data_IF_635490910074
#
_entry.id   IF_635490910074
#
_cell.length_a   1.000
_cell.length_b   1.000
_cell.length_c   1.000
_cell.angle_alpha   90.00
_cell.angle_beta   90.00
_cell.angle_gamma   90.00
#
_symmetry.space_group_name_H-M   'P 1'
#
loop_
_entity.id
_entity.type
_entity.pdbx_description
1 polymer ?
#
# COMPACT_ATOMS: atom_id res chain seq x y z
N UNK A 1 33.24 -33.02 18.36
CA UNK A 1 34.42 -33.10 16.72
C UNK A 1 33.36 -34.00 15.18
N UNK A 2 33.18 -32.76 14.76
CA UNK A 2 32.37 -32.93 13.34
C UNK A 2 32.84 -31.95 12.41
N UNK A 3 34.14 -32.67 11.49
CA UNK A 3 34.92 -32.31 10.52
C UNK A 3 34.07 -32.24 9.73
N UNK A 4 33.89 -31.60 8.28
CA UNK A 4 33.03 -31.68 7.34
C UNK A 4 34.36 -30.58 6.64
N UNK A 5 34.04 -30.92 5.27
CA UNK A 5 35.51 -30.61 4.14
C UNK A 5 35.04 -28.94 4.22
N UNK A 6 35.97 -28.02 4.63
CA UNK A 6 35.92 -26.64 4.12
C UNK A 6 36.02 -26.61 2.85
N UNK A 7 35.39 -26.12 1.32
CA UNK A 7 35.44 -25.85 -0.14
C UNK A 7 35.95 -24.77 -0.42
N UNK A 8 37.19 -23.71 0.69
CA UNK A 8 37.83 -22.88 0.29
C UNK A 8 39.06 -23.05 -0.08
N UNK A 9 39.70 -23.25 -1.28
CA UNK A 9 40.55 -23.56 -1.88
C UNK A 9 40.78 -23.01 -3.49
N UNK A 10 40.62 -21.91 -3.75
CA UNK A 10 41.15 -21.56 -5.16
C UNK A 10 42.46 -21.55 -5.16
N UNK A 11 43.20 -21.49 -6.52
CA UNK A 11 44.62 -21.49 -6.42
C UNK A 11 45.51 -19.98 -5.89
N UNK A 12 46.41 -20.09 -5.23
CA UNK A 12 46.85 -19.05 -3.86
C UNK A 12 46.84 -17.90 -5.40
N UNK A 13 46.66 -16.87 -5.79
CA UNK A 13 46.68 -15.55 -6.67
C UNK A 13 48.14 -15.22 -6.35
N UNK A 14 48.57 -14.67 -7.40
CA UNK A 14 50.23 -14.60 -8.06
C UNK A 14 51.10 -13.87 -7.01
N UNK A 15 51.96 -13.57 -6.92
CA UNK A 15 52.26 -12.69 -6.44
C UNK A 15 52.23 -10.85 -6.62
N UNK A 16 51.92 -10.18 -6.18
CA UNK A 16 51.99 -8.84 -6.44
C UNK A 16 53.31 -8.33 -6.76
N UNK A 17 54.46 -8.50 -6.49
CA UNK A 17 55.55 -7.90 -6.60
C UNK A 17 56.04 -8.68 -8.37
N UNK A 18 55.14 -9.73 -8.82
CA UNK A 18 56.01 -10.07 -10.21
C UNK A 18 54.91 -9.74 -11.38
N UNK A 19 53.48 -9.67 -11.31
CA UNK A 19 52.45 -8.58 -11.69
C UNK A 19 51.85 -7.99 -11.66
N UNK A 20 52.62 -6.69 -11.13
CA UNK A 20 51.87 -5.43 -10.94
C UNK A 20 50.48 -5.16 -11.87
N UNK A 21 50.26 -5.77 -12.85
CA UNK A 21 49.12 -5.20 -13.84
C UNK A 21 48.05 -5.69 -13.20
N UNK A 22 47.79 -7.13 -12.62
CA UNK A 22 46.82 -7.72 -12.22
C UNK A 22 46.29 -6.82 -11.09
N UNK A 23 46.89 -6.22 -10.15
CA UNK A 23 46.36 -5.67 -9.07
C UNK A 23 46.84 -4.24 -9.38
N UNK A 24 46.13 -3.50 -10.55
CA UNK A 24 46.05 -2.36 -10.99
C UNK A 24 43.98 -1.86 -11.04
N UNK A 25 43.85 -1.28 -9.18
CA UNK A 25 42.89 -0.70 -9.43
C UNK A 25 42.53 0.51 -10.17
N UNK A 26 41.23 0.40 -10.75
CA UNK A 26 40.90 1.51 -11.50
C UNK A 26 41.00 2.77 -10.82
N UNK A 27 41.23 4.14 -10.94
CA UNK A 27 41.97 4.93 -10.55
C UNK A 27 40.28 6.08 -10.08
N UNK A 28 39.22 5.38 -10.26
CA UNK A 28 37.52 5.66 -10.08
C UNK A 28 37.70 5.57 -8.43
N UNK A 29 38.62 4.61 -7.92
CA UNK A 29 38.18 4.28 -6.40
C UNK A 29 39.03 4.43 -5.31
N UNK A 30 39.91 5.87 -5.96
CA UNK A 30 40.99 6.61 -5.04
C UNK A 30 40.39 7.91 -3.84
N UNK A 31 39.08 8.05 -3.95
CA UNK A 31 38.35 9.46 -3.53
C UNK A 31 38.10 9.00 -2.01
N UNK A 32 37.90 7.63 -0.96
CA UNK A 32 37.29 7.92 0.07
C UNK A 32 38.07 7.44 1.46
N UNK A 33 39.57 6.90 1.47
CA UNK A 33 40.35 5.82 2.36
C UNK A 33 41.69 6.40 2.24
N UNK A 34 42.13 7.71 2.44
CA UNK A 34 43.97 7.92 2.40
C UNK A 34 43.50 9.53 2.94
N UNK A 35 44.14 9.63 4.70
CA UNK A 35 44.22 10.69 4.92
C UNK A 35 45.59 11.56 4.60
N UNK A 36 45.01 12.94 4.11
CA UNK A 36 45.52 13.92 3.50
C UNK A 36 46.68 14.14 4.75
N UNK A 37 47.84 13.95 4.65
CA UNK A 37 49.12 14.28 5.01
C UNK A 37 50.02 15.18 3.98
N UNK A 38 50.14 16.61 4.02
CA UNK A 38 51.01 17.64 3.48
C UNK A 38 50.03 18.39 2.45
N UNK A 39 50.13 19.53 3.47
CA UNK A 39 49.92 21.19 2.69
C UNK A 39 51.27 21.75 2.20
N UNK A 40 50.68 21.73 0.83
CA UNK A 40 51.05 22.11 -0.62
C UNK A 40 50.63 23.50 -0.87
N UNK A 41 50.38 24.24 -0.82
CA UNK A 41 50.30 25.56 -1.71
C UNK A 41 51.45 26.06 -2.35
N UNK A 42 50.74 25.50 -3.81
CA UNK A 42 51.39 25.84 -4.85
C UNK A 42 50.48 26.71 -5.53
N UNK A 43 51.19 28.02 -5.84
CA UNK A 43 50.49 28.85 -7.02
C UNK A 43 50.47 28.46 -7.69
N UNK A 44 49.08 28.93 -9.20
CA UNK A 44 48.91 28.20 -10.02
C UNK A 44 48.26 29.71 -10.47
N UNK A 45 48.10 30.04 -12.05
CA UNK A 45 47.21 31.35 -12.45
C UNK A 45 46.12 31.43 -11.81
N UNK A 46 45.84 32.71 -12.06
CA UNK A 46 44.54 32.81 -11.36
C UNK A 46 43.53 31.99 -12.19
N UNK A 47 42.32 31.41 -11.82
CA UNK A 47 41.68 30.77 -12.82
C UNK A 47 40.64 31.66 -13.00
N UNK A 48 40.57 31.60 -14.54
CA UNK A 48 39.80 32.72 -15.48
C UNK A 48 37.99 32.74 -15.12
N UNK A 49 37.50 34.06 -15.45
CA UNK A 49 36.60 33.94 -14.90
C UNK A 49 35.30 33.33 -15.58
N UNK A 50 34.19 32.78 -14.05
CA UNK A 50 33.31 31.50 -14.63
C UNK A 50 32.44 32.16 -15.68
N UNK A 51 32.10 33.05 -15.62
CA UNK A 51 30.97 34.29 -16.72
C UNK A 51 31.68 34.02 -18.15
N UNK A 52 32.55 34.01 -18.23
CA UNK A 52 33.71 34.36 -19.51
C UNK A 52 34.14 32.83 -20.32
N UNK A 53 34.03 32.01 -19.71
CA UNK A 53 34.63 30.56 -19.60
C UNK A 53 33.78 29.23 -19.57
N UNK A 54 32.71 29.07 -19.52
CA UNK A 54 32.10 28.02 -18.76
C UNK A 54 32.48 26.34 -19.05
N UNK A 55 33.10 26.31 -19.90
CA UNK A 55 33.73 24.97 -20.61
C UNK A 55 34.73 24.51 -19.93
N UNK A 56 35.40 25.64 -18.96
CA UNK A 56 36.99 24.93 -18.65
C UNK A 56 36.70 24.49 -17.03
N UNK A 57 35.44 24.83 -16.64
CA UNK A 57 35.02 24.69 -15.23
C UNK A 57 34.59 22.98 -14.68
N UNK A 58 34.02 22.55 -15.93
CA UNK A 58 33.25 20.70 -16.03
C UNK A 58 34.21 20.28 -15.77
N UNK A 59 34.39 19.25 -15.16
CA UNK A 59 35.21 18.32 -14.38
C UNK A 59 34.37 16.84 -15.05
N UNK A 60 33.39 17.24 -16.03
CA UNK A 60 32.98 16.04 -17.28
C UNK A 60 33.86 16.68 -18.51
N UNK A 61 34.55 15.66 -19.02
CA UNK A 61 34.58 15.73 -20.26
C UNK A 61 33.71 16.06 -21.50
N UNK A 62 33.48 16.98 -22.03
CA UNK A 62 32.44 17.05 -23.23
C UNK A 62 31.86 15.64 -24.03
N UNK A 63 30.96 14.85 -23.28
CA UNK A 63 30.62 14.22 -24.46
C UNK A 63 31.06 14.02 -25.43
N UNK A 64 32.06 13.39 -25.75
CA UNK A 64 32.37 12.73 -27.68
C UNK A 64 31.09 12.43 -28.13
N UNK A 65 31.10 12.95 -29.53
CA UNK A 65 30.59 13.13 -30.61
C UNK A 65 30.62 11.31 -30.46
N UNK A 66 29.34 10.21 -30.32
CA UNK A 66 29.11 9.11 -31.06
C UNK A 66 30.35 9.08 -32.66
N UNK A 67 31.24 8.15 -32.74
CA UNK A 67 31.70 8.09 -33.41
C UNK A 67 30.67 7.15 -34.66
N UNK A 68 30.29 7.65 -35.81
CA UNK A 68 29.87 7.45 -36.70
C UNK A 68 30.21 7.59 -37.72
N UNK A 69 29.54 6.61 -38.59
CA UNK A 69 30.39 6.37 -40.12
C UNK A 69 29.28 7.49 -40.74
N UNK A 70 29.67 7.89 -41.96
CA UNK A 70 29.64 8.37 -42.96
C UNK A 70 28.30 8.34 -43.31
N UNK A 71 27.76 7.04 -43.23
CA UNK A 71 26.48 6.90 -44.03
C UNK A 71 25.36 6.92 -43.02
N UNK A 72 25.35 6.94 -41.44
CA UNK A 72 24.49 7.08 -40.18
C UNK A 72 24.91 8.83 -39.50
N UNK A 73 25.49 9.86 -40.35
CA UNK A 73 25.46 11.28 -40.07
C UNK A 73 23.88 11.34 -39.96
N UNK A 74 23.37 10.95 -41.11
CA UNK A 74 21.94 11.41 -40.92
C UNK A 74 21.03 11.45 -40.18
N UNK A 75 21.27 10.12 -39.55
CA UNK A 75 20.72 9.66 -38.34
C UNK A 75 20.64 10.83 -37.16
N UNK A 76 21.88 10.91 -37.17
CA UNK A 76 22.22 11.85 -35.72
C UNK A 76 22.17 12.60 -36.30
N UNK A 77 21.86 13.20 -36.94
CA UNK A 77 21.28 15.05 -37.30
C UNK A 77 19.44 15.48 -37.31
N UNK A 78 19.28 14.09 -37.86
CA UNK A 78 17.81 13.60 -37.36
C UNK A 78 17.08 13.43 -35.93
N UNK A 79 18.45 13.19 -34.98
CA UNK A 79 18.50 12.63 -33.50
C UNK A 79 18.23 14.24 -33.27
N UNK A 80 19.06 14.94 -33.54
CA UNK A 80 19.43 16.20 -33.20
C UNK A 80 18.66 17.13 -33.48
N UNK A 81 17.91 17.14 -34.27
CA UNK A 81 16.92 18.21 -35.32
C UNK A 81 15.51 17.86 -35.40
N UNK A 82 15.43 17.00 -35.29
CA UNK A 82 13.73 16.47 -34.40
C UNK A 82 13.29 16.47 -35.67
N UNK A 83 11.99 15.33 -36.52
CA UNK A 83 11.16 15.28 -37.33
C UNK A 83 10.68 16.68 -38.06
N UNK A 84 10.65 17.79 -37.05
CA UNK A 84 10.15 19.08 -37.74
C UNK A 84 11.35 19.73 -38.15
N UNK A 85 12.49 19.69 -37.74
CA UNK A 85 13.49 20.71 -38.05
C UNK A 85 14.48 19.91 -39.14
N UNK A 86 14.22 18.89 -39.37
CA UNK A 86 14.41 17.56 -40.65
C UNK A 86 13.39 18.67 -42.08
N UNK A 87 12.10 18.77 -41.61
CA UNK A 87 10.98 19.62 -42.66
C UNK A 87 11.31 20.92 -42.81
N UNK A 88 11.56 21.75 -41.88
CA UNK A 88 12.06 22.59 -41.99
C UNK A 88 13.23 23.07 -41.89
N UNK A 89 14.11 22.83 -43.21
CA UNK A 89 15.53 23.32 -43.32
C UNK A 89 16.39 24.89 -43.25
N UNK A 90 16.05 24.68 -41.89
CA UNK A 90 16.59 25.83 -40.95
C UNK A 90 18.14 25.74 -40.74
N UNK A 91 19.17 26.11 -41.76
CA UNK A 91 20.19 25.90 -41.22
C UNK A 91 20.67 27.17 -40.79
N UNK A 92 20.68 26.81 -39.22
CA UNK A 92 22.21 27.54 -38.60
C UNK A 92 20.94 28.19 -37.63
N UNK A 93 19.65 28.12 -37.09
CA UNK A 93 19.61 28.73 -35.92
C UNK A 93 18.95 27.82 -34.93
N UNK A 94 19.28 27.51 -33.66
CA UNK A 94 19.33 26.47 -32.59
C UNK A 94 18.87 27.15 -32.17
N UNK A 95 16.75 26.32 -32.64
CA UNK A 95 15.68 26.28 -31.39
C UNK A 95 16.35 25.45 -30.28
N UNK A 96 16.16 26.38 -28.92
CA UNK A 96 16.49 25.71 -27.75
C UNK A 96 14.78 25.50 -27.74
N UNK A 97 14.87 23.54 -28.05
CA UNK A 97 14.19 23.17 -27.49
C UNK A 97 13.74 23.22 -26.09
N UNK A 98 12.83 23.85 -25.60
CA UNK A 98 12.56 24.15 -23.68
C UNK A 98 12.39 23.20 -23.86
N UNK A 99 13.15 22.13 -23.00
CA UNK A 99 12.77 21.05 -22.15
C UNK A 99 11.31 20.31 -21.47
N UNK A 100 10.73 19.99 -22.10
CA UNK A 100 9.54 19.56 -21.33
C UNK A 100 10.02 19.01 -20.01
N UNK A 101 9.12 19.91 -19.12
CA UNK A 101 9.76 19.15 -17.51
C UNK A 101 9.24 17.79 -17.52
N UNK A 102 10.42 16.70 -17.36
CA UNK A 102 10.01 15.28 -17.41
C UNK A 102 9.14 15.66 -15.78
N UNK A 103 7.80 15.09 -15.77
CA UNK A 103 6.60 14.44 -15.13
C UNK A 103 8.06 13.89 -14.28
N UNK A 104 7.90 14.15 -12.98
CA UNK A 104 8.91 13.19 -11.94
C UNK A 104 7.89 11.72 -11.81
N UNK A 105 9.02 10.80 -11.69
CA UNK A 105 8.20 9.71 -12.10
C UNK A 105 8.45 9.20 -10.61
N UNK A 106 7.31 9.27 -9.82
CA UNK A 106 7.23 8.89 -8.33
C UNK A 106 7.37 7.52 -7.96
N UNK A 107 8.47 7.83 -7.35
CA UNK A 107 8.78 6.48 -6.58
C UNK A 107 8.05 5.88 -5.70
N UNK A 108 7.04 5.03 -6.51
CA UNK A 108 6.34 4.08 -5.56
C UNK A 108 6.97 3.21 -4.48
N UNK A 109 8.22 3.02 -4.66
CA UNK A 109 8.61 1.95 -3.13
C UNK A 109 8.85 2.55 -2.41
N UNK A 110 9.25 4.17 -2.42
CA UNK A 110 9.58 4.64 -1.39
C UNK A 110 8.31 5.58 -0.51
N UNK A 111 7.31 5.42 -1.65
CA UNK A 111 5.88 6.07 -0.82
C UNK A 111 5.24 4.68 -0.54
N UNK A 112 5.08 3.71 -0.58
CA UNK A 112 4.87 2.39 0.14
C UNK A 112 5.74 2.27 1.39
N UNK A 113 6.91 2.42 1.45
CA UNK A 113 7.68 2.36 2.66
C UNK A 113 7.29 3.44 3.45
N UNK A 114 6.94 4.80 3.33
CA UNK A 114 6.46 5.88 3.52
C UNK A 114 4.81 5.26 4.71
N UNK A 115 4.30 4.82 3.47
CA UNK A 115 2.44 4.94 4.01
C UNK A 115 2.81 3.71 4.53
N UNK A 116 3.70 2.37 4.74
CA UNK A 116 3.72 1.37 5.40
C UNK A 116 3.98 1.34 6.98
N UNK A 117 5.11 2.79 6.90
CA UNK A 117 5.61 3.10 8.78
C UNK A 117 4.44 4.44 9.02
N UNK A 118 3.88 4.99 8.30
CA UNK A 118 2.56 5.75 8.53
C UNK A 118 1.48 4.79 9.32
N UNK A 119 1.25 3.62 8.62
CA UNK A 119 0.16 2.44 8.99
C UNK A 119 0.94 2.21 10.64
N UNK A 120 1.59 1.87 10.74
CA UNK A 120 2.92 1.26 11.57
C UNK A 120 2.05 2.19 13.19
N UNK A 121 2.79 3.51 12.77
CA UNK A 121 2.48 4.54 13.81
C UNK A 121 1.12 4.86 13.80
N UNK A 122 0.23 4.84 13.28
CA UNK A 122 -1.30 4.69 13.59
C UNK A 122 -1.54 3.72 14.57
N UNK A 123 -1.43 2.41 14.24
CA UNK A 123 -1.23 1.07 15.09
C UNK A 123 -0.91 1.37 16.16
N UNK A 124 0.40 1.78 16.27
CA UNK A 124 0.79 2.12 17.50
C UNK A 124 0.20 2.88 18.23
N UNK A 125 -0.53 4.03 17.77
CA UNK A 125 -1.06 5.15 18.63
C UNK A 125 -2.29 4.66 19.06
N UNK A 126 -3.66 4.08 17.88
CA UNK A 126 -4.33 3.01 18.54
C UNK A 126 -4.47 2.57 19.59
N UNK A 127 -3.63 1.52 19.80
CA UNK A 127 -2.95 0.78 20.80
C UNK A 127 -2.63 1.64 22.05
N UNK A 128 -1.97 2.94 21.83
CA UNK A 128 -1.64 3.84 23.34
C UNK A 128 -2.91 4.28 23.68
N UNK A 129 -3.84 4.49 22.63
CA UNK A 129 -4.91 5.22 23.05
C UNK A 129 -6.00 4.43 23.68
N UNK A 130 -5.97 2.99 23.47
CA UNK A 130 -6.58 2.20 23.92
C UNK A 130 -6.07 1.93 25.10
N UNK A 131 -4.85 1.60 25.50
CA UNK A 131 -4.14 1.57 26.90
C UNK A 131 -4.48 2.74 27.85
N UNK A 132 -4.43 3.81 27.00
CA UNK A 132 -5.04 5.12 27.94
C UNK A 132 -6.03 5.53 28.43
N UNK A 133 -7.07 5.03 27.20
CA UNK A 133 -8.71 4.79 27.26
C UNK A 133 -9.00 3.62 28.32
N UNK A 134 -8.20 2.68 28.47
CA UNK A 134 -8.50 1.04 29.52
C UNK A 134 -7.69 1.97 30.61
N UNK A 135 -8.65 2.16 31.55
CA UNK A 135 -9.11 1.99 32.77
C UNK A 135 -8.57 1.39 33.42
N UNK A 136 -7.47 1.34 34.55
CA UNK A 136 -6.47 0.91 35.20
C UNK A 136 -7.16 -0.94 35.44
N UNK A 137 -7.06 -2.04 35.11
CA UNK A 137 -7.17 -3.53 34.54
C UNK A 137 -7.62 -3.94 36.34
N UNK A 138 -8.99 -3.36 36.41
CA UNK A 138 -9.72 -3.74 37.12
C UNK A 138 -9.82 -5.42 37.68
N UNK A 139 -8.87 -5.53 38.46
CA UNK A 139 -8.35 -6.83 38.61
C UNK A 139 -9.94 -7.47 38.82
N UNK A 140 -10.37 -8.50 38.70
CA UNK A 140 -11.91 -8.61 38.80
C UNK A 140 -11.53 -9.53 40.63
N UNK A 141 -11.09 -9.02 41.56
CA UNK A 141 -11.46 -9.31 42.86
C UNK A 141 -12.23 -8.48 43.30
N UNK A 142 -13.37 -8.48 43.25
CA UNK A 142 -14.55 -7.44 44.40
C UNK A 142 -13.55 -7.43 45.61
N UNK A 143 -13.75 -6.65 46.44
CA UNK A 143 -12.64 -6.47 47.46
C UNK A 143 -13.33 -7.21 48.78
N UNK A 144 -14.72 -7.81 48.70
CA UNK A 144 -15.07 -9.10 49.59
C UNK A 144 -14.56 -10.16 49.61
N UNK A 145 -13.48 -10.08 48.60
CA UNK A 145 -12.50 -11.27 48.41
C UNK A 145 -10.95 -11.12 49.06
N UNK A 146 -10.54 -10.09 49.10
CA UNK A 146 -9.02 -9.76 49.68
C UNK A 146 -8.47 -10.53 50.43
N UNK A 147 -9.10 -10.83 51.30
CA UNK A 147 -8.53 -11.60 52.67
C UNK A 147 -9.30 -13.09 52.74
N UNK A 148 -9.99 -14.00 51.17
CA UNK A 148 -10.30 -15.11 51.29
C UNK A 148 -9.01 -15.94 50.81
N UNK A 149 -8.46 -16.25 51.57
CA UNK A 149 -7.16 -17.55 50.99
C UNK A 149 -7.62 -18.30 50.06
N UNK A 150 -6.80 -18.48 49.01
CA UNK A 150 -6.66 -19.73 47.87
C UNK A 150 -6.63 -21.08 48.54
N UNK A 151 -8.15 -21.89 48.37
CA UNK A 151 -8.36 -23.33 49.08
C UNK A 151 -7.05 -23.80 48.33
N UNK A 152 -6.46 -23.51 47.19
CA UNK A 152 -5.64 -24.26 46.49
C UNK A 152 -4.24 -24.18 47.12
N UNK A 153 -4.23 -23.05 47.39
CA UNK A 153 -3.10 -23.07 48.06
C UNK A 153 -2.82 -23.42 49.75
N UNK A 154 -4.18 -23.90 50.24
CA UNK A 154 -3.95 -24.67 51.85
C UNK A 154 -4.21 -26.12 50.92
N UNK A 155 -4.28 -26.37 50.16
CA UNK A 155 -4.96 -27.83 49.69
C UNK A 155 -3.14 -28.32 49.50
N UNK A 156 -1.63 -27.33 49.28
CA UNK A 156 -0.70 -27.60 48.25
C UNK A 156 0.50 -27.82 49.96
N UNK A 157 -0.28 -26.57 50.46
CA UNK A 157 0.49 -26.50 51.93
C UNK A 157 0.45 -27.60 52.73
N UNK A 158 -0.74 -28.36 53.10
CA UNK A 158 -1.29 -29.57 53.89
C UNK A 158 0.12 -30.88 53.72
N UNK A 159 0.35 -30.78 54.24
CA UNK A 159 1.20 -32.57 54.56
C UNK A 159 0.37 -33.45 54.12
N UNK A 160 0.90 -34.17 53.11
CA UNK A 160 -0.30 -35.17 52.03
C UNK A 160 -1.08 -35.99 52.85
N UNK A 161 -2.38 -35.54 52.31
CA UNK A 161 -3.91 -36.55 52.92
C UNK A 161 -4.61 -37.37 51.69
N UNK A 162 -4.40 -38.55 51.52
CA UNK A 162 -5.17 -39.52 50.88
C UNK A 162 -5.79 -39.08 49.98
N UNK A 163 -5.41 -39.66 48.58
CA UNK A 163 -6.16 -39.46 47.39
C UNK A 163 -7.93 -39.81 47.39
N UNK A 164 -8.29 -39.00 47.25
CA UNK A 164 -9.67 -39.12 47.40
C UNK A 164 -10.48 -40.04 46.12
N UNK A 165 -11.22 -41.61 46.51
CA UNK A 165 -11.42 -41.93 45.48
C UNK A 165 -12.87 -41.48 44.57
N UNK A 166 -13.07 -40.38 44.53
CA UNK A 166 -14.13 -39.70 43.62
C UNK A 166 -13.77 -39.47 42.30
N UNK A 167 -11.88 -38.95 42.41
CA UNK A 167 -11.71 -39.10 40.99
C UNK A 167 -11.15 -39.50 39.79
N UNK A 168 -11.71 -40.89 40.26
CA UNK A 168 -11.16 -42.14 39.20
C UNK A 168 -11.67 -42.48 37.99
N UNK A 169 -13.10 -41.64 38.03
CA UNK A 169 -13.90 -41.45 36.76
C UNK A 169 -14.10 -40.31 35.50
N UNK A 170 -13.06 -39.29 35.70
CA UNK A 170 -13.30 -38.20 34.64
C UNK A 170 -12.52 -38.33 34.07
N UNK A 171 -12.11 -39.22 33.62
CA UNK A 171 -10.48 -39.43 32.33
C UNK A 171 -10.90 -40.28 31.34
N UNK A 172 -13.09 -40.58 31.43
CA UNK A 172 -13.16 -41.97 30.53
C UNK A 172 -14.27 -40.83 29.37
N UNK A 173 -13.90 -40.04 28.14
CA UNK A 173 -14.66 -39.63 27.67
C UNK A 173 -14.32 -39.48 26.37
N UNK A 174 -14.49 -40.12 25.48
CA UNK A 174 -14.25 -40.20 23.84
C UNK A 174 -13.71 -41.52 23.35
N UNK A 175 -13.86 -42.26 23.50
CA UNK A 175 -14.18 -43.84 22.99
C UNK A 175 -15.19 -44.87 22.72
N UNK A 176 -16.20 -44.32 22.19
CA UNK A 176 -17.39 -45.14 21.22
C UNK A 176 -16.57 -46.53 20.30
N UNK A 177 -16.13 -47.57 20.88
CA UNK A 177 -16.24 -48.53 20.39
C UNK A 177 -16.55 -50.07 21.20
N UNK A 178 -17.71 -50.34 21.46
CA UNK A 178 -17.91 -51.88 21.66
C UNK A 178 -16.92 -52.96 22.05
N UNK A 179 -16.59 -52.97 23.56
CA UNK A 179 -16.30 -54.35 23.96
C UNK A 179 -15.87 -53.96 25.37
N UNK A 180 -16.23 -54.55 26.25
CA UNK A 180 -15.80 -54.73 27.73
C UNK A 180 -15.15 -55.23 28.25
N UNK A 181 -13.64 -55.00 28.90
CA UNK A 181 -13.22 -55.85 29.29
C UNK A 181 -13.08 -55.24 30.93
N UNK A 182 -13.80 -56.55 31.73
CA UNK A 182 -13.69 -56.43 33.14
C UNK A 182 -12.02 -56.82 33.61
N UNK A 183 -12.37 -55.60 33.74
CA UNK A 183 -10.84 -55.09 34.91
C UNK A 183 -11.14 -54.96 35.98
N UNK A 184 -10.98 -56.70 36.16
CA UNK A 184 -10.50 -57.04 37.90
C UNK A 184 -9.53 -56.37 38.57
N UNK A 185 -9.67 -55.53 40.19
CA UNK A 185 -8.81 -54.80 40.71
C UNK A 185 -7.53 -55.58 40.94
N UNK A 186 -6.11 -55.39 40.14
CA UNK A 186 -5.23 -56.42 41.47
C UNK A 186 -4.74 -55.56 42.72
N UNK A 187 -5.09 -55.38 43.12
CA UNK A 187 -4.53 -56.00 44.70
C UNK A 187 -3.01 -55.89 44.40
N UNK A 188 -1.95 -55.01 44.64
CA UNK A 188 -0.93 -55.03 44.86
C UNK A 188 -0.67 -55.31 46.51
N UNK A 189 -0.40 -56.77 46.57
CA UNK A 189 0.11 -56.83 48.14
C UNK A 189 1.56 -58.32 47.56
N UNK A 190 2.79 -57.32 48.49
CA UNK A 190 3.65 -58.28 48.47
C UNK A 190 4.78 -58.73 47.91
N UNK A 191 5.87 -58.42 48.11
CA UNK A 191 7.09 -59.36 47.85
C UNK A 191 7.55 -60.46 46.65
N UNK A 192 8.64 -60.18 45.84
CA UNK A 192 9.14 -61.11 45.13
C UNK A 192 10.50 -61.54 45.38
N UNK A 193 10.79 -62.54 46.26
CA UNK A 193 12.28 -63.26 45.46
C UNK A 193 11.87 -64.54 44.56
N UNK A 194 12.70 -64.71 44.03
CA UNK A 194 12.97 -65.74 42.47
C UNK A 194 11.45 -66.54 41.87
N UNK A 195 11.60 -65.95 40.72
CA UNK A 195 11.71 -67.18 39.43
C UNK A 195 11.51 -68.67 39.46
N UNK A 196 9.78 -68.62 38.90
CA UNK A 196 9.70 -69.33 37.63
C UNK A 196 8.55 -69.08 36.93
N UNK A 197 8.26 -69.11 35.53
CA UNK A 197 7.62 -68.96 34.08
C UNK A 197 6.19 -68.75 35.00
N UNK A 198 5.10 -67.71 34.66
CA UNK A 198 3.83 -67.62 35.14
C UNK A 198 3.10 -68.29 33.93
N UNK A 199 2.32 -69.37 33.86
CA UNK A 199 1.26 -69.61 33.78
C UNK A 199 -0.08 -68.75 34.52
N UNK A 200 -0.02 -67.67 34.23
CA UNK A 200 -1.28 -66.95 34.76
C UNK A 200 -3.10 -67.37 34.57
N UNK A 201 -3.30 -68.70 35.59
CA UNK A 201 -4.65 -69.08 35.24
C UNK A 201 -5.58 -68.09 35.85
N UNK A 202 -6.45 -67.64 35.22
CA UNK A 202 -8.10 -66.88 35.22
C UNK A 202 -8.95 -67.56 34.59
N UNK A 203 -9.79 -68.14 35.47
CA UNK A 203 -10.88 -68.62 35.26
C UNK A 203 -10.44 -69.91 35.07
N UNK A 204 -9.76 -71.05 35.81
CA UNK A 204 -9.66 -71.92 35.15
C UNK A 204 -9.21 -73.00 34.32
N UNK A 205 -8.63 -72.06 33.13
CA UNK A 205 -8.03 -72.16 32.00
C UNK A 205 -6.92 -71.41 31.97
N UNK A 206 -5.65 -72.00 31.68
CA UNK A 206 -4.62 -71.68 31.21
C UNK A 206 -4.31 -70.31 29.78
N UNK A 207 -4.84 -69.18 30.01
CA UNK A 207 -5.01 -68.28 28.97
C UNK A 207 -3.01 -67.69 28.73
N UNK A 208 -2.76 -68.47 27.41
CA UNK A 208 -1.73 -68.13 27.14
C UNK A 208 -1.67 -66.35 26.30
N UNK A 209 -1.42 -65.63 27.17
CA UNK A 209 -1.46 -63.86 26.80
C UNK A 209 -0.57 -63.51 25.80
N UNK A 210 0.64 -64.59 25.81
CA UNK A 210 1.52 -63.95 24.41
C UNK A 210 1.16 -64.17 23.10
N UNK A 211 0.17 -65.53 22.83
CA UNK A 211 -0.48 -65.82 21.87
C UNK A 211 -1.91 -64.99 21.44
N UNK A 212 -2.45 -64.57 22.61
CA UNK A 212 -3.62 -63.44 22.58
C UNK A 212 -2.97 -62.05 21.96
N UNK A 213 -1.82 -61.56 22.62
CA UNK A 213 -1.40 -60.46 21.92
C UNK A 213 -0.73 -60.19 20.66
N UNK A 214 -0.45 -61.44 20.30
CA UNK A 214 0.34 -61.83 18.97
C UNK A 214 -0.75 -62.15 18.06
N UNK A 215 -2.03 -62.36 18.43
CA UNK A 215 -3.19 -62.66 17.29
C UNK A 215 -3.98 -61.46 17.48
N UNK A 216 -3.57 -60.26 18.49
CA UNK A 216 -4.25 -59.21 18.35
C UNK A 216 -3.47 -58.20 17.57
N UNK A 217 -2.30 -58.66 18.01
CA UNK A 217 -1.64 -57.34 17.28
C UNK A 217 -1.34 -57.70 15.33
N UNK A 218 -1.59 -59.21 15.34
CA UNK A 218 -1.73 -59.04 13.70
C UNK A 218 -3.07 -58.95 13.13
N UNK A 219 -3.91 -58.70 14.07
CA UNK A 219 -6.06 -58.09 13.48
C UNK A 219 -5.84 -56.29 13.80
N UNK A 220 -4.69 -55.92 14.40
CA UNK A 220 -4.53 -53.95 14.49
C UNK A 220 -4.23 -53.65 13.22
N UNK A 221 -5.66 -53.52 12.07
CA UNK A 221 -5.39 -52.40 11.01
C UNK A 221 -4.41 -51.14 11.09
N UNK A 222 -3.18 -50.80 10.52
CA UNK A 222 -2.98 -49.71 11.06
C UNK A 222 -3.88 -48.37 10.42
N UNK A 223 -4.51 -47.66 11.04
CA UNK A 223 -5.19 -46.75 11.01
C UNK A 223 -4.71 -45.70 10.45
N UNK A 224 -3.88 -45.47 9.12
CA UNK A 224 -3.59 -43.77 8.63
C UNK A 224 -4.57 -43.12 8.68
N UNK A 225 -4.07 -41.52 9.46
CA UNK A 225 -4.86 -40.37 9.57
C UNK A 225 -6.01 -39.97 8.27
N UNK A 226 -6.93 -39.40 8.67
CA UNK A 226 -7.99 -39.32 7.56
C UNK A 226 -7.22 -37.73 6.56
N UNK A 227 -6.17 -37.16 7.28
CA UNK A 227 -5.95 -36.02 6.37
C UNK A 227 -5.24 -36.38 5.51
N UNK A 228 -4.57 -38.01 5.51
CA UNK A 228 -3.83 -38.06 4.54
C UNK A 228 -5.12 -39.17 3.31
N UNK A 229 -5.98 -39.24 3.63
CA UNK A 229 -7.12 -40.00 2.67
C UNK A 229 -7.70 -38.76 2.02
N UNK A 230 -8.07 -37.91 2.78
CA UNK A 230 -8.84 -36.48 2.42
C UNK A 230 -8.15 -35.71 1.45
N UNK A 231 -6.37 -35.91 0.97
CA UNK A 231 -5.89 -35.18 -0.05
C UNK A 231 -5.75 -36.09 -1.07
N UNK A 232 -6.32 -37.22 -1.21
CA UNK A 232 -6.08 -38.52 -2.23
C UNK A 232 -7.68 -37.49 -2.97
N UNK A 233 -8.95 -37.39 -2.22
CA UNK A 233 -10.40 -37.89 -2.42
C UNK A 233 -10.48 -36.32 -3.12
N UNK A 234 -9.63 -35.37 -2.48
CA UNK A 234 -10.45 -33.74 -3.06
C UNK A 234 -9.06 -33.18 -3.53
N UNK A 235 -8.82 -32.73 -5.33
CA UNK A 235 -7.49 -31.99 -5.30
C UNK A 235 -7.93 -30.70 -4.84
N UNK A 236 -6.95 -29.61 -3.94
CA UNK A 236 -6.88 -28.54 -3.50
C UNK A 236 -7.22 -27.86 -4.39
N UNK A 237 -8.48 -26.92 -4.50
CA UNK A 237 -8.55 -26.30 -5.83
C UNK A 237 -7.31 -25.43 -6.04
N UNK A 238 -6.90 -25.82 -7.00
CA UNK A 238 -5.28 -25.38 -7.80
C UNK A 238 -6.03 -23.76 -8.25
N UNK A 239 -5.87 -22.99 -8.15
CA UNK A 239 -6.21 -21.47 -8.72
C UNK A 239 -5.64 -21.68 -10.14
N UNK A 240 -6.88 -21.63 -10.91
CA UNK A 240 -6.39 -21.80 -12.31
C UNK A 240 -5.88 -20.60 -12.85
N UNK A 241 -4.32 -21.28 -13.31
CA UNK A 241 -3.04 -20.39 -13.59
C UNK A 241 -3.63 -19.47 -14.82
N UNK A 242 -3.58 -18.09 -14.99
CA UNK A 242 -3.95 -17.24 -15.62
C UNK A 242 -4.92 -16.89 -15.40
N UNK A 243 -5.83 -16.93 -14.57
CA UNK A 243 -7.19 -16.38 -14.21
C UNK A 243 -7.08 -15.57 -12.90
N UNK A 244 -7.36 -13.78 -13.34
CA UNK A 244 -7.55 -13.20 -12.06
C UNK A 244 -8.36 -13.61 -10.74
N UNK A 245 -7.93 -13.91 -9.66
CA UNK A 245 -8.67 -14.28 -8.68
C UNK A 245 -10.18 -12.95 -8.67
N UNK A 246 -11.35 -13.53 -8.53
CA UNK A 246 -12.10 -12.78 -7.96
C UNK A 246 -12.62 -11.20 -7.35
N UNK A 247 -11.28 -11.72 -6.00
CA UNK A 247 -11.41 -10.31 -5.34
C UNK A 247 -10.58 -9.15 -6.19
N UNK A 248 -9.69 -9.45 -7.03
CA UNK A 248 -9.61 -8.54 -7.56
C UNK A 248 -9.87 -7.53 -8.97
N UNK A 249 -11.08 -8.45 -9.14
CA UNK A 249 -11.94 -8.07 -10.30
C UNK A 249 -12.65 -6.97 -9.74
N UNK A 250 -13.40 -7.88 -8.29
CA UNK A 250 -14.55 -7.10 -7.61
C UNK A 250 -13.71 -5.48 -7.06
N UNK A 251 -12.54 -5.77 -6.84
CA UNK A 251 -11.55 -4.47 -6.52
C UNK A 251 -11.62 -3.40 -7.58
N UNK A 252 -11.64 -3.80 -8.72
CA UNK A 252 -11.53 -3.17 -9.87
C UNK A 252 -12.71 -2.49 -10.30
N UNK A 253 -13.69 -3.10 -10.04
CA UNK A 253 -14.95 -2.66 -10.11
C UNK A 253 -15.70 -1.43 -8.99
N UNK A 254 -15.10 -1.39 -7.71
CA UNK A 254 -14.92 -0.96 -6.70
C UNK A 254 -14.81 0.40 -6.97
N UNK A 255 -12.95 0.62 -7.47
CA UNK A 255 -12.95 1.45 -8.09
C UNK A 255 -13.34 2.44 -9.35
N UNK A 256 -13.58 1.57 -9.83
CA UNK A 256 -14.09 1.93 -11.01
C UNK A 256 -16.13 2.30 -10.71
N UNK A 257 -16.91 1.92 -9.71
CA UNK A 257 -17.64 3.00 -8.96
C UNK A 257 -17.65 4.17 -8.33
N UNK A 258 -17.00 4.08 -7.50
CA UNK A 258 -15.99 4.96 -6.90
C UNK A 258 -14.88 6.54 -7.69
N UNK A 259 -14.78 6.10 -8.54
CA UNK A 259 -14.43 6.88 -9.63
C UNK A 259 -15.42 7.84 -10.72
N UNK A 260 -16.28 6.62 -10.66
CA UNK A 260 -17.87 7.66 -11.31
C UNK A 260 -18.54 8.42 -10.22
N UNK A 261 -18.77 8.01 -8.71
CA UNK A 261 -18.76 8.67 -8.09
C UNK A 261 -18.51 9.71 -7.65
N UNK A 262 -16.75 9.91 -7.48
CA UNK A 262 -15.82 10.97 -8.00
C UNK A 262 -16.20 11.68 -9.10
N UNK A 263 -16.24 11.50 -10.32
CA UNK A 263 -16.65 12.05 -11.56
C UNK A 263 -18.02 12.61 -11.66
N UNK A 264 -19.22 12.28 -10.92
CA UNK A 264 -20.79 12.94 -10.94
C UNK A 264 -20.36 13.91 -9.69
N UNK A 265 -19.79 13.83 -8.30
CA UNK A 265 -19.71 15.09 -7.36
C UNK A 265 -18.58 15.43 -8.01
N UNK A 266 -18.08 15.40 -8.83
CA UNK A 266 -16.57 16.70 -8.90
C UNK A 266 -17.42 17.92 -9.30
N UNK A 267 -17.18 19.21 -8.47
CA UNK A 267 -17.89 20.28 -9.50
C UNK A 267 -17.05 20.47 -10.89
N UNK A 268 -18.11 20.92 -11.63
CA UNK A 268 -17.81 21.25 -12.85
C UNK A 268 -16.26 22.55 -12.84
N UNK A 269 -15.44 21.46 -13.43
CA UNK A 269 -14.01 22.38 -13.67
C UNK A 269 -14.24 24.12 -13.96
N UNK A 270 -15.10 24.37 -14.82
CA UNK A 270 -15.56 25.51 -15.48
C UNK A 270 -16.27 26.38 -13.82
N UNK A 271 -16.91 25.66 -13.12
CA UNK A 271 -17.65 26.55 -12.31
C UNK A 271 -16.24 27.43 -11.12
N UNK A 272 -16.80 28.78 -11.56
CA UNK A 272 -16.00 29.66 -9.98
C UNK A 272 -16.18 29.35 -8.64
N UNK A 273 -15.31 29.15 -7.98
CA UNK A 273 -14.85 29.09 -6.56
C UNK A 273 -16.42 30.17 -5.83
N UNK A 274 -17.14 29.41 -5.57
CA UNK A 274 -18.32 30.10 -4.53
C UNK A 274 -19.40 30.71 -5.26
N UNK A 275 -19.36 30.02 -6.29
CA UNK A 275 -20.53 30.13 -7.29
C UNK A 275 -21.54 28.83 -7.62
N UNK A 276 -23.13 28.59 -7.58
CA UNK A 276 -23.82 27.67 -7.84
C UNK A 276 -24.36 28.08 -9.24
N UNK A 277 -24.02 26.42 -9.80
CA UNK A 277 -24.95 26.59 -11.40
C UNK A 277 -26.98 27.01 -10.83
N UNK A 278 -27.60 28.04 -11.77
CA UNK A 278 -28.38 28.23 -11.47
C UNK A 278 -29.23 27.12 -12.14
N UNK A 279 -30.48 26.49 -11.43
CA UNK A 279 -31.37 25.92 -11.93
C UNK A 279 -32.20 26.22 -13.40
N UNK A 280 -32.08 25.88 -14.61
CA UNK A 280 -32.74 26.09 -15.66
C UNK A 280 -33.93 26.51 -15.68
N UNK A 281 -35.16 26.24 -14.74
CA UNK A 281 -36.46 27.08 -14.78
C UNK A 281 -35.99 28.12 -14.25
N UNK A 282 -35.30 28.73 -13.69
CA UNK A 282 -35.23 29.96 -12.93
C UNK A 282 -34.20 30.96 -13.37
N UNK A 283 -33.95 30.31 -14.12
CA UNK A 283 -32.58 30.95 -15.45
C UNK A 283 -33.53 31.46 -16.93
N UNK A 284 -34.82 30.60 -16.85
CA UNK A 284 -35.61 30.63 -18.28
C UNK A 284 -36.99 31.72 -17.52
N UNK A 285 -37.24 31.47 -16.17
CA UNK A 285 -38.06 32.58 -16.05
C UNK A 285 -37.88 33.99 -16.06
N UNK A 286 -36.41 34.07 -15.27
CA UNK A 286 -35.76 35.39 -15.33
C UNK A 286 -35.84 35.74 -16.78
N UNK A 287 -34.84 35.12 -17.56
CA UNK A 287 -34.65 35.53 -19.05
C UNK A 287 -36.16 35.79 -19.94
N UNK A 288 -37.35 35.49 -19.23
CA UNK A 288 -38.46 36.08 -20.06
C UNK A 288 -39.35 37.28 -19.41
N UNK A 289 -38.42 37.43 -17.73
CA UNK A 289 -38.79 38.92 -17.11
C UNK A 289 -38.27 39.82 -17.51
N UNK A 290 -37.09 39.71 -18.01
CA UNK A 290 -35.84 40.63 -18.64
C UNK A 290 -36.07 41.38 -19.71
N UNK A 291 -36.72 39.79 -20.51
CA UNK A 291 -37.23 40.36 -22.14
C UNK A 291 -38.69 40.95 -21.86
N UNK A 292 -39.85 41.00 -20.66
CA UNK A 292 -40.42 41.39 -20.69
C UNK A 292 -40.72 43.17 -20.91
N UNK A 293 -39.47 43.12 -19.42
CA UNK A 293 -39.32 44.73 -19.08
C UNK A 293 -38.39 45.08 -20.40
N UNK A 294 -37.24 44.89 -20.67
CA UNK A 294 -36.85 45.40 -22.51
C UNK A 294 -37.80 45.78 -23.29
N UNK A 295 -39.00 44.87 -23.54
CA UNK A 295 -40.02 45.47 -24.94
C UNK A 295 -40.74 46.23 -24.02
N UNK A 296 -41.05 46.92 -22.63
CA UNK A 296 -41.77 47.34 -21.84
C UNK A 296 -40.86 49.02 -22.25
N UNK A 297 -39.72 48.87 -21.87
CA UNK A 297 -38.85 50.41 -21.89
C UNK A 297 -38.53 50.59 -23.31
N UNK A 298 -38.72 49.70 -24.60
CA UNK A 298 -38.30 50.27 -25.66
C UNK A 298 -40.16 50.73 -26.10
N UNK A 299 -41.33 50.22 -25.61
CA UNK A 299 -42.18 51.05 -25.93
C UNK A 299 -42.07 52.22 -25.06
N UNK A 300 -41.67 52.34 -23.86
CA UNK A 300 -41.35 53.52 -23.33
C UNK A 300 -40.71 54.66 -24.46
N UNK A 301 -39.73 54.00 -24.63
CA UNK A 301 -38.57 54.66 -25.37
C UNK A 301 -39.23 55.19 -27.09
N UNK A 302 -39.57 54.75 -27.36
CA UNK A 302 -40.62 54.76 -28.70
C UNK A 302 -41.83 55.67 -28.37
N UNK A 303 -42.61 56.09 -27.28
CA UNK A 303 -43.21 57.03 -27.14
C UNK A 303 -42.74 58.56 -26.54
N UNK A 304 -41.65 58.36 -26.27
CA UNK A 304 -40.74 59.81 -26.50
C UNK A 304 -41.18 60.66 -27.83
N UNK A 305 -41.28 62.30 -27.61
CA UNK A 305 -41.23 62.78 -28.48
C UNK A 305 -39.87 62.76 -29.26
N UNK A 306 -40.46 62.94 -31.04
CA UNK A 306 -39.30 63.14 -31.86
C UNK A 306 -38.23 64.24 -31.57
N UNK A 307 -38.75 65.30 -30.98
CA UNK A 307 -37.76 66.26 -30.80
C UNK A 307 -37.16 66.21 -29.31
N UNK A 308 -36.16 66.42 -29.46
CA UNK A 308 -35.61 66.76 -27.79
C UNK A 308 -34.71 68.15 -27.21
N UNK A 309 -35.96 69.00 -27.58
CA UNK A 309 -35.33 70.20 -27.79
C UNK A 309 -35.28 70.45 -26.05
N UNK A 310 -36.11 69.91 -25.07
CA UNK A 310 -36.15 69.93 -23.36
C UNK A 310 -34.99 69.40 -22.65
N UNK A 311 -34.25 69.79 -21.83
CA UNK A 311 -33.22 68.82 -21.43
C UNK A 311 -33.90 67.48 -20.35
N UNK A 312 -34.83 67.82 -20.01
CA UNK A 312 -35.82 66.83 -19.08
C UNK A 312 -36.41 65.68 -20.32
N UNK A 313 -36.21 65.58 -21.29
CA UNK A 313 -36.79 64.59 -22.63
C UNK A 313 -35.26 63.84 -22.84
N UNK A 314 -34.31 64.82 -22.65
CA UNK A 314 -32.96 64.68 -23.02
C UNK A 314 -32.29 63.58 -21.64
N UNK A 315 -32.60 63.84 -20.70
CA UNK A 315 -32.04 63.11 -19.17
C UNK A 315 -33.00 61.76 -19.14
N UNK A 316 -34.50 62.05 -19.71
CA UNK A 316 -35.16 60.78 -19.38
C UNK A 316 -34.82 59.69 -20.37
N UNK A 317 -34.43 60.10 -21.97
CA UNK A 317 -33.45 59.11 -23.45
C UNK A 317 -32.89 59.04 -22.80
N UNK A 318 -31.65 59.47 -22.09
CA UNK A 318 -30.43 58.86 -22.01
C UNK A 318 -30.63 57.82 -20.33
N UNK A 319 -31.83 58.19 -19.55
CA UNK A 319 -32.02 56.91 -18.78
C UNK A 319 -32.34 55.78 -19.37
N UNK A 320 -33.43 56.28 -19.85
CA UNK A 320 -33.45 54.65 -20.85
C UNK A 320 -32.97 53.90 -21.61
N UNK A 321 -32.09 54.44 -22.64
CA UNK A 321 -30.64 54.15 -23.09
C UNK A 321 -29.67 53.07 -22.21
N UNK A 322 -29.56 53.77 -21.02
CA UNK A 322 -28.89 53.30 -20.22
C UNK A 322 -29.28 51.81 -19.15
N UNK A 323 -30.69 52.05 -18.78
CA UNK A 323 -31.18 50.82 -18.51
C UNK A 323 -31.50 49.80 -19.59
N UNK A 324 -31.28 50.35 -20.70
CA UNK A 324 -31.76 49.20 -21.81
C UNK A 324 -29.98 48.84 -21.96
N UNK A 325 -29.63 49.18 -21.79
CA UNK A 325 -28.24 48.40 -22.16
C UNK A 325 -27.48 47.76 -21.21
N UNK A 326 -28.06 48.10 -19.66
CA UNK A 326 -28.13 46.78 -18.49
C UNK A 326 -28.78 45.87 -18.58
N UNK A 327 -30.18 45.85 -19.29
CA UNK A 327 -31.39 44.58 -19.38
C UNK A 327 -30.45 43.81 -20.69
N UNK A 328 -30.12 44.49 -21.74
CA UNK A 328 -29.26 43.93 -22.62
C UNK A 328 -27.94 42.85 -22.44
N UNK A 329 -27.35 43.39 -21.63
CA UNK A 329 -26.30 42.83 -21.11
C UNK A 329 -26.67 41.67 -20.14
N UNK A 330 -27.66 41.75 -19.18
CA UNK A 330 -28.61 40.71 -18.22
C UNK A 330 -28.61 39.57 -18.99
N UNK A 331 -30.02 40.09 -20.28
CA UNK A 331 -30.32 39.37 -21.26
C UNK A 331 -29.23 37.91 -21.94
N UNK A 332 -28.21 38.75 -22.23
CA UNK A 332 -26.90 38.34 -22.98
C UNK A 332 -25.93 37.19 -22.35
N UNK A 333 -26.48 37.52 -20.70
CA UNK A 333 -25.59 36.61 -19.53
C UNK A 333 -26.97 35.44 -19.49
N UNK A 334 -28.29 35.74 -19.43
CA UNK A 334 -29.09 34.69 -18.77
C UNK A 334 -29.37 33.86 -20.11
N UNK A 335 -29.05 34.52 -21.44
CA UNK A 335 -29.19 33.46 -22.42
C UNK A 335 -28.38 32.54 -22.71
N UNK A 336 -27.29 32.48 -21.97
CA UNK A 336 -26.32 31.43 -22.09
C UNK A 336 -26.94 29.98 -21.08
N UNK A 337 -26.42 29.11 -21.67
CA UNK A 337 -27.13 27.55 -21.15
C UNK A 337 -27.04 27.35 -20.08
N UNK A 338 -25.32 27.90 -18.86
CA UNK A 338 -25.06 27.80 -17.93
C UNK A 338 -25.00 29.18 -17.20
N UNK A 339 -25.62 29.33 -15.98
CA UNK A 339 -25.31 30.69 -15.55
C UNK A 339 -25.03 30.36 -14.03
N UNK A 340 -23.81 30.93 -13.28
CA UNK A 340 -23.81 30.81 -11.82
C UNK A 340 -23.45 32.11 -11.61
N UNK A 341 -24.06 32.01 -10.59
CA UNK A 341 -24.73 32.76 -9.10
C UNK A 341 -24.18 32.77 -8.29
N UNK A 342 -23.24 33.89 -7.70
CA UNK A 342 -22.51 33.89 -6.69
C UNK A 342 -23.56 33.85 -5.16
N UNK A 343 -22.61 32.46 -4.41
CA UNK A 343 -24.02 32.14 -3.20
C UNK A 343 -23.60 33.51 -2.66
N UNK A 344 -24.46 33.84 -1.67
CA UNK A 344 -24.79 35.45 -0.73
C UNK A 344 -24.38 34.10 0.63
N UNK A 345 -23.30 34.17 0.98
CA UNK A 345 -23.17 33.61 2.45
C UNK A 345 -21.97 34.62 3.16
#
# INVERSE_FOLDING_TARGET
>A
MCEGPSTISGPIPPDPSLFPELYKHPKSARGRLEGHHDGGLLSGPLAPDHVLYPGFYTARTPAQHPRIGPNAVHILERGKKGVMGELLKLDDAPLISIPKQRHLVQDFGKENVRRLREIQKRYREQQAEIAQSRHSPVKALSSKYIHVSSKVKEQLQAPHLAIKPQCQNFLKAHGASQVSPKVLQRSASFNFTNDHNPQFLIQGHSVNFIKLNANAAGKTVLRRSQSLSSLKDKPVPSAVKGQVPQYLEERKEQWRREAEERRRNAPDPSAPVGHTLMPESERQETLKSLKESHRSLVTELLSLPLKADNLSVQTRKAHLDCRLSELEEAIKIFSRDKVYVKNDS
#
